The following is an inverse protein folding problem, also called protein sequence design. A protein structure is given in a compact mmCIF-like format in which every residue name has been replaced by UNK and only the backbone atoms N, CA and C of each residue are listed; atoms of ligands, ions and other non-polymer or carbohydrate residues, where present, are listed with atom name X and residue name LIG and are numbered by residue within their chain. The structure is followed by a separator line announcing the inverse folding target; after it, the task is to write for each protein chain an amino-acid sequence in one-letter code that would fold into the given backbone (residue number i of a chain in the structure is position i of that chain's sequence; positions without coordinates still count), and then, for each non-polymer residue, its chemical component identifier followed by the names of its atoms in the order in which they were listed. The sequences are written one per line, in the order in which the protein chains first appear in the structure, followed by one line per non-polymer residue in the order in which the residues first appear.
data_IF_811429629159
#
_entry.id   IF_811429629159
#
_cell.length_a   1.000
_cell.length_b   1.000
_cell.length_c   1.000
_cell.angle_alpha   90.00
_cell.angle_beta   90.00
_cell.angle_gamma   90.00
#
_symmetry.space_group_name_H-M   'P 1'
#
loop_
_entity.id
_entity.type
_entity.pdbx_description
1 polymer ?
#
# COMPACT_ATOMS: atom_id res chain seq x y z
N UNK A 1 -3.18 -21.55 -7.65
CA UNK A 1 -1.90 -20.45 -8.20
C UNK A 1 -1.39 -19.94 -7.15
N UNK A 2 -0.19 -19.72 -6.58
CA UNK A 2 0.60 -19.30 -5.70
C UNK A 2 0.05 -18.71 -4.11
N UNK A 3 -0.99 -17.92 -4.62
CA UNK A 3 -2.12 -16.82 -3.72
C UNK A 3 -3.14 -17.91 -3.06
N UNK A 4 -3.51 -19.21 -3.80
CA UNK A 4 -4.82 -19.83 -3.47
C UNK A 4 -3.83 -20.98 -2.58
N UNK A 5 -2.90 -21.18 -2.85
CA UNK A 5 -1.64 -22.40 -1.92
C UNK A 5 -1.48 -21.50 -0.48
N UNK A 6 -1.24 -20.44 -0.08
CA UNK A 6 -1.40 -19.77 0.82
C UNK A 6 -2.36 -20.56 1.96
N UNK A 7 -3.43 -20.90 1.46
CA UNK A 7 -4.99 -21.83 2.36
C UNK A 7 -3.96 -23.03 2.75
N UNK A 8 -3.25 -23.77 1.94
CA UNK A 8 -2.16 -24.90 2.22
C UNK A 8 -1.38 -24.71 3.23
N UNK A 9 -0.98 -23.89 2.86
CA UNK A 9 0.01 -23.37 3.99
C UNK A 9 -0.58 -23.09 5.30
N UNK A 10 -1.55 -22.38 5.29
CA UNK A 10 -2.11 -21.57 6.38
C UNK A 10 -2.55 -22.90 7.07
N UNK A 11 -3.36 -24.22 6.59
CA UNK A 11 -3.59 -25.02 7.03
C UNK A 11 -2.90 -26.12 7.35
N UNK A 12 -1.64 -26.39 7.05
CA UNK A 12 -0.65 -27.28 7.39
C UNK A 12 0.48 -26.81 8.87
N UNK A 13 0.05 -25.50 8.89
CA UNK A 13 1.14 -24.46 9.84
C UNK A 13 0.08 -25.08 11.31
N UNK A 14 -1.44 -24.54 11.08
CA UNK A 14 -2.44 -24.99 11.93
C UNK A 14 -2.24 -26.08 12.36
N UNK A 15 -2.25 -27.05 11.77
CA UNK A 15 -1.93 -28.88 11.93
C UNK A 15 -1.21 -28.90 12.66
N UNK A 16 0.14 -28.26 12.29
CA UNK A 16 1.53 -29.00 13.07
C UNK A 16 1.18 -27.74 14.73
N UNK A 17 -0.02 -27.13 14.98
CA UNK A 17 -0.03 -26.46 16.40
C UNK A 17 0.45 -25.14 16.16
N UNK A 18 1.17 -23.90 15.22
CA UNK A 18 1.55 -23.15 15.09
C UNK A 18 0.62 -22.36 14.85
N UNK A 19 0.75 -21.16 15.67
CA UNK A 19 -0.80 -19.82 15.35
C UNK A 19 -0.05 -18.57 14.90
N UNK A 20 1.09 -18.17 14.64
CA UNK A 20 1.99 -17.47 14.34
C UNK A 20 0.89 -16.53 12.94
N UNK A 21 0.82 -15.33 12.80
CA UNK A 21 0.55 -15.13 11.88
C UNK A 21 1.19 -14.57 10.39
N UNK A 22 0.62 -14.93 9.29
CA UNK A 22 0.64 -14.74 7.95
C UNK A 22 0.76 -13.64 7.43
N UNK A 23 1.97 -12.93 6.74
CA UNK A 23 1.71 -12.01 5.78
C UNK A 23 2.02 -12.30 4.36
N UNK A 24 1.19 -11.46 3.24
CA UNK A 24 1.49 -11.87 1.88
C UNK A 24 2.01 -10.57 1.54
N UNK A 25 3.34 -10.69 0.73
CA UNK A 25 3.57 -9.66 0.17
C UNK A 25 3.39 -10.02 -1.39
N UNK A 26 2.55 -8.79 -1.65
CA UNK A 26 1.95 -8.89 -3.39
C UNK A 26 2.75 -7.39 -3.58
N UNK A 27 3.33 -8.07 -4.89
CA UNK A 27 4.16 -6.82 -5.43
C UNK A 27 3.52 -6.00 -7.01
N UNK A 28 2.67 -6.99 -7.56
CA UNK A 28 2.07 -6.54 -8.87
C UNK A 28 0.97 -6.53 -9.21
N UNK A 29 0.34 -7.88 -8.57
CA UNK A 29 -0.91 -8.31 -9.16
C UNK A 29 -2.40 -8.11 -8.28
N UNK A 30 -2.95 -7.34 -8.73
CA UNK A 30 -4.60 -7.01 -7.92
C UNK A 30 -5.05 -8.38 -6.81
N UNK A 31 -5.68 -9.23 -8.38
CA UNK A 31 -6.40 -10.66 -7.97
C UNK A 31 -5.32 -11.24 -6.55
N UNK A 32 -4.33 -11.41 -6.95
CA UNK A 32 -3.43 -12.25 -5.99
C UNK A 32 -3.68 -11.96 -4.63
N UNK A 33 -3.80 -10.32 -4.28
CA UNK A 33 -3.73 -9.61 -2.70
C UNK A 33 -5.38 -9.78 -3.31
N UNK A 34 -6.47 -9.66 -3.31
CA UNK A 34 -7.60 -10.30 -3.00
C UNK A 34 -7.74 -11.61 -2.61
N UNK A 35 -7.28 -12.58 -3.37
CA UNK A 35 -7.18 -13.78 -2.91
C UNK A 35 -6.31 -14.01 -1.75
N UNK A 36 -5.37 -13.11 -1.48
CA UNK A 36 -4.38 -13.45 -0.16
C UNK A 36 -5.16 -12.97 0.95
N UNK A 37 -6.02 -11.40 0.99
CA UNK A 37 -6.68 -10.97 1.79
C UNK A 37 -7.68 -12.14 2.92
N UNK A 38 -8.45 -12.66 1.83
CA UNK A 38 -9.44 -13.92 2.24
C UNK A 38 -9.16 -15.10 3.34
N UNK A 39 -7.25 -15.03 2.97
CA UNK A 39 -6.41 -16.11 3.89
C UNK A 39 -5.45 -15.80 5.04
N UNK A 40 -4.33 -14.73 4.78
CA UNK A 40 -3.70 -14.55 5.91
C UNK A 40 -4.06 -13.39 6.84
N UNK A 41 -3.52 -13.11 7.74
CA UNK A 41 -3.73 -11.81 8.44
C UNK A 41 -3.76 -10.84 8.29
N UNK A 42 -2.32 -10.14 7.29
CA UNK A 42 -1.79 -9.16 6.62
C UNK A 42 -1.55 -9.75 5.21
N UNK A 43 -1.91 -8.55 3.97
CA UNK A 43 -1.41 -8.42 3.19
C UNK A 43 -0.75 -6.63 3.21
N UNK A 44 0.39 -6.74 2.42
CA UNK A 44 1.46 -5.94 1.52
C UNK A 44 1.14 -5.56 0.76
N UNK A 45 0.48 -4.37 -0.09
CA UNK A 45 0.85 -4.36 -0.84
C UNK A 45 1.98 -2.56 -1.21
N UNK A 46 2.27 -2.41 -2.45
CA UNK A 46 3.49 -1.28 -2.78
C UNK A 46 2.71 -0.57 -3.65
N UNK A 47 2.21 0.82 -3.46
CA UNK A 47 1.02 1.76 -4.16
C UNK A 47 1.81 1.90 -5.65
N UNK A 48 2.86 1.88 -5.60
CA UNK A 48 3.35 2.56 -6.93
C UNK A 48 3.35 1.40 -8.38
N UNK A 49 3.32 0.15 -7.93
CA UNK A 49 3.47 -1.44 -8.49
C UNK A 49 1.94 -2.13 -8.21
N UNK A 50 1.04 -1.62 -7.48
CA UNK A 50 -0.11 -2.14 -7.28
C UNK A 50 -1.19 -1.56 -8.14
N UNK A 51 -1.39 -0.72 -8.64
CA UNK A 51 -2.00 0.25 -9.03
C UNK A 51 -2.25 1.41 -10.12
N UNK A 52 -0.88 1.95 -9.91
CA UNK A 52 -0.07 2.81 -10.20
C UNK A 52 0.74 2.65 -11.21
N UNK A 53 0.97 1.76 -12.32
CA UNK A 53 2.07 1.42 -13.25
C UNK A 53 2.91 2.43 -13.68
N UNK A 54 4.19 2.02 -13.48
CA UNK A 54 4.52 3.08 -14.63
C UNK A 54 4.39 2.98 -16.03
N UNK A 55 4.07 3.78 -17.03
CA UNK A 55 4.05 3.77 -18.30
C UNK A 55 5.00 4.50 -19.21
N UNK A 56 6.18 4.99 -18.40
CA UNK A 56 6.85 5.76 -19.07
C UNK A 56 6.81 6.85 -20.35
N UNK A 57 5.51 6.92 -20.78
CA UNK A 57 4.53 7.53 -21.80
C UNK A 57 4.49 8.95 -21.31
N UNK A 58 4.24 9.62 -20.40
CA UNK A 58 3.71 10.82 -20.00
C UNK A 58 4.47 11.35 -18.60
N UNK A 59 5.71 12.58 -19.17
CA UNK A 59 6.35 12.93 -18.28
C UNK A 59 5.84 14.29 -17.44
N UNK A 60 4.49 14.11 -17.60
CA UNK A 60 3.73 15.39 -17.17
C UNK A 60 2.31 15.34 -16.78
N UNK A 61 1.62 15.30 -15.64
CA UNK A 61 0.29 15.49 -15.76
C UNK A 61 -0.29 16.63 -15.01
N UNK A 62 -1.43 17.32 -15.47
CA UNK A 62 -1.54 18.59 -15.72
C UNK A 62 -2.69 18.70 -13.93
N UNK A 63 -3.52 19.16 -13.15
CA UNK A 63 -4.10 18.43 -12.25
C UNK A 63 -5.51 17.91 -12.57
N UNK A 64 -6.19 18.18 -13.63
CA UNK A 64 -7.45 17.33 -14.17
C UNK A 64 -6.54 15.81 -14.48
N UNK A 65 -5.88 15.92 -14.80
CA UNK A 65 -5.33 14.23 -15.40
C UNK A 65 -4.56 13.42 -14.16
N UNK A 66 -4.21 14.33 -13.24
CA UNK A 66 -4.14 13.84 -11.62
C UNK A 66 -4.95 13.33 -10.83
N UNK A 67 -6.16 13.68 -11.09
CA UNK A 67 -7.57 13.69 -10.45
C UNK A 67 -8.06 12.54 -10.61
N UNK A 68 -7.61 12.52 -12.39
CA UNK A 68 -9.28 11.05 -12.90
C UNK A 68 -7.78 10.00 -12.43
N UNK A 69 -6.55 10.15 -12.38
CA UNK A 69 -5.61 8.86 -11.72
C UNK A 69 -5.63 8.96 -10.40
N UNK A 70 -6.17 9.76 -9.28
CA UNK A 70 -6.38 9.15 -8.12
C UNK A 70 -7.47 8.54 -8.29
N UNK A 71 -8.74 8.96 -8.89
CA UNK A 71 -10.24 8.38 -8.79
C UNK A 71 -10.10 7.15 -9.52
N UNK A 72 -9.25 6.86 -10.43
CA UNK A 72 -8.58 5.25 -11.49
C UNK A 72 -8.09 4.64 -10.01
N UNK A 73 -7.20 5.28 -9.61
CA UNK A 73 -6.87 4.81 -8.39
C UNK A 73 -7.87 3.91 -7.31
N UNK A 74 -8.26 4.79 -6.57
CA UNK A 74 -9.84 4.57 -5.75
C UNK A 74 -10.42 3.09 -5.83
N UNK A 75 -11.03 3.34 -7.36
CA UNK A 75 -11.80 2.14 -8.29
C UNK A 75 -11.17 1.12 -7.78
N UNK A 76 -10.03 1.21 -8.57
CA UNK A 76 -9.19 -0.13 -8.31
C UNK A 76 -8.63 -0.55 -7.18
N UNK A 77 -8.67 0.01 -5.96
CA UNK A 77 -8.08 -0.29 -4.60
C UNK A 77 -9.70 -0.46 -3.97
N UNK A 78 -10.46 -0.17 -4.06
CA UNK A 78 -11.84 -0.69 -3.14
C UNK A 78 -12.17 -2.01 -3.08
N UNK A 79 -12.03 -2.69 -3.58
CA UNK A 79 -12.19 -4.43 -3.83
C UNK A 79 -11.59 -4.73 -2.84
N UNK A 80 -10.02 -4.56 -2.28
CA UNK A 80 -9.10 -5.17 -1.75
C UNK A 80 -9.64 -4.41 -0.12
N UNK A 81 -10.12 -2.91 0.08
CA UNK A 81 -9.93 -2.74 1.30
C UNK A 81 -11.22 -3.20 1.71
N UNK A 82 -12.43 -3.56 0.43
CA UNK A 82 -13.40 -4.28 1.45
C UNK A 82 -13.47 -6.01 1.77
N UNK A 83 -12.87 -6.44 0.93
CA UNK A 83 -12.02 -7.43 1.54
C UNK A 83 -11.58 -7.75 2.80
N UNK A 84 -10.54 -7.07 3.02
CA UNK A 84 -9.82 -6.94 3.92
C UNK A 84 -10.51 -6.42 5.34
N UNK A 85 -11.84 -5.40 5.16
CA UNK A 85 -12.45 -5.25 6.41
C UNK A 85 -13.70 -6.34 6.67
N UNK A 86 -14.27 -6.96 5.44
CA UNK A 86 -14.72 -8.44 5.72
C UNK A 86 -14.22 -9.52 6.33
N UNK A 87 -13.00 -9.74 6.20
CA UNK A 87 -12.61 -10.86 6.86
C UNK A 87 -11.00 -10.27 7.74
N UNK A 88 -11.58 -8.90 8.65
CA UNK A 88 -10.81 -8.57 9.17
C UNK A 88 -9.55 -8.42 8.95
N UNK A 89 -8.72 -8.33 7.76
CA UNK A 89 -7.10 -8.53 7.58
C UNK A 89 -6.48 -7.47 7.16
N UNK A 90 -5.33 -7.30 8.08
CA UNK A 90 -4.52 -6.09 8.16
C UNK A 90 -4.31 -5.92 7.13
N UNK A 91 -3.94 -4.57 6.83
CA UNK A 91 -2.86 -3.79 5.21
C UNK A 91 -1.83 -3.14 5.79
N UNK A 92 -0.43 -3.83 4.82
CA UNK A 92 0.45 -2.57 4.67
C UNK A 92 0.79 -2.20 3.71
N UNK A 93 0.44 -1.07 3.74
CA UNK A 93 1.35 0.44 2.85
C UNK A 93 2.79 0.16 2.74
N UNK A 94 3.21 -0.04 1.57
CA UNK A 94 4.81 -0.53 2.45
C UNK A 94 5.22 0.21 0.49
N UNK A 95 5.47 1.85 0.60
CA UNK A 95 6.35 2.48 -0.38
C UNK A 95 7.65 2.30 -0.28
N UNK A 96 8.15 1.73 -2.01
CA UNK A 96 9.14 1.81 -1.83
C UNK A 96 10.17 2.61 -3.13
N UNK A 97 10.82 3.16 -2.32
CA UNK A 97 11.54 4.88 -3.03
C UNK A 97 11.56 4.40 -4.66
N UNK A 98 12.50 3.27 -4.65
CA UNK A 98 13.10 2.62 -6.65
C UNK A 98 11.82 2.55 -7.44
N UNK A 99 10.30 1.84 -6.50
CA UNK A 99 9.01 2.03 -7.68
C UNK A 99 8.33 2.61 -7.14
N UNK A 100 8.15 4.51 -6.92
CA UNK A 100 7.46 5.58 -7.28
C UNK A 100 6.37 5.29 -8.46
N UNK A 101 5.68 6.10 -8.60
CA UNK A 101 4.80 5.91 -10.11
C UNK A 101 5.52 7.11 -10.74
N UNK A 102 5.11 7.17 -12.35
CA UNK A 102 5.32 8.25 -13.33
C UNK A 102 4.49 9.61 -12.50
N UNK A 103 3.46 9.61 -12.32
CA UNK A 103 2.73 10.41 -11.02
C UNK A 103 3.35 11.11 -10.09
N UNK A 104 3.56 10.29 -9.93
CA UNK A 104 4.01 10.77 -8.23
C UNK A 104 5.80 11.26 -8.55
N UNK A 105 6.56 10.98 -9.34
CA UNK A 105 7.99 11.49 -10.22
C UNK A 105 7.58 12.60 -10.70
N UNK A 106 6.51 12.68 -11.40
CA UNK A 106 6.64 13.88 -11.79
C UNK A 106 5.54 15.48 -11.23
N UNK A 107 5.00 15.01 -10.32
CA UNK A 107 4.99 16.19 -9.39
C UNK A 107 5.51 16.47 -8.07
N UNK A 108 6.23 15.29 -7.45
CA UNK A 108 6.49 15.52 -6.37
C UNK A 108 8.03 15.32 -6.03
N UNK A 109 8.78 14.49 -7.42
CA UNK A 109 9.85 14.26 -8.04
C UNK A 109 10.73 13.04 -7.14
N UNK A 110 11.53 12.11 -7.06
CA UNK A 110 12.20 11.21 -6.31
C UNK A 110 13.09 11.91 -4.96
N UNK A 111 11.94 11.91 -4.26
CA UNK A 111 12.42 12.76 -2.86
C UNK A 111 11.33 11.63 -1.60
N UNK A 112 11.61 12.17 -0.61
CA UNK A 112 11.16 11.65 0.28
C UNK A 112 9.39 12.10 0.72
N UNK A 113 9.01 13.47 -0.15
CA UNK A 113 8.17 13.81 -0.08
C UNK A 113 7.22 12.98 -0.84
N UNK A 114 7.68 12.49 -2.10
CA UNK A 114 7.12 11.72 -2.91
C UNK A 114 6.32 10.27 -2.72
N UNK A 115 7.36 9.87 -1.76
CA UNK A 115 7.29 8.56 -1.10
C UNK A 115 5.99 8.82 -0.28
N UNK A 116 6.37 9.88 1.11
CA UNK A 116 4.91 10.08 1.86
C UNK A 116 3.68 10.19 1.13
N UNK A 117 3.73 11.04 -0.13
CA UNK A 117 2.47 11.92 -0.64
C UNK A 117 2.05 9.48 -1.35
N UNK A 118 2.66 9.03 -2.24
CA UNK A 118 2.34 7.88 -2.62
C UNK A 118 1.77 7.26 -1.42
N UNK A 119 2.19 7.00 -0.24
CA UNK A 119 1.29 6.40 0.95
C UNK A 119 0.21 7.26 1.65
N UNK A 120 0.35 8.19 1.57
CA UNK A 120 -1.12 8.73 1.97
C UNK A 120 -2.20 8.94 0.69
N UNK A 121 -1.93 9.23 -0.11
CA UNK A 121 -3.11 9.06 -1.60
C UNK A 121 -3.80 7.37 -0.96
N UNK A 122 -3.25 6.78 -0.80
CA UNK A 122 -3.63 5.06 -0.30
C UNK A 122 -4.33 4.92 1.03
N UNK A 123 -4.13 6.04 1.78
CA UNK A 123 -4.32 5.92 3.09
C UNK A 123 -5.51 6.61 2.94
N UNK A 124 -5.61 7.70 2.12
CA UNK A 124 -7.11 8.40 2.27
C UNK A 124 -8.10 7.89 1.79
N UNK A 125 -7.84 7.34 0.46
CA UNK A 125 -8.90 6.12 0.31
C UNK A 125 -9.38 5.43 1.32
N UNK A 126 -8.25 4.26 1.94
CA UNK A 126 -8.71 3.65 3.44
C UNK A 126 -9.57 4.46 3.71
N UNK A 127 -9.16 5.53 4.72
CA UNK A 127 -9.94 6.35 5.33
C UNK A 127 -11.59 6.56 5.28
N UNK A 128 -11.47 6.81 3.61
CA UNK A 128 -13.00 7.37 3.30
C UNK A 128 -13.70 6.13 3.88
N UNK A 129 -13.04 4.94 3.68
CA UNK A 129 -14.16 4.03 3.53
C UNK A 129 -14.34 3.26 4.66
N UNK A 130 -13.59 4.23 5.74
CA UNK A 130 -13.30 3.85 7.17
C UNK A 130 -12.62 2.32 7.48
N UNK A 131 -11.74 2.33 6.64
CA UNK A 131 -10.70 0.96 7.09
C UNK A 131 -9.44 1.54 7.27
N UNK A 132 -9.53 1.13 9.07
CA UNK A 132 -8.48 1.69 9.81
C UNK A 132 -7.07 0.68 9.77
N UNK A 133 -7.24 -0.57 9.97
CA UNK A 133 -6.27 -1.69 9.91
C UNK A 133 -5.01 -1.66 9.13
N UNK A 134 -4.66 -0.88 9.35
CA UNK A 134 -3.33 -0.38 8.13
C UNK A 134 -2.07 -0.14 9.11
N UNK A 135 -1.02 -0.56 8.51
CA UNK A 135 0.44 -0.12 9.17
C UNK A 135 0.85 0.30 7.72
N UNK A 136 2.16 1.29 7.97
CA UNK A 136 2.73 2.06 7.03
C UNK A 136 4.16 1.78 6.94
N UNK A 137 4.43 1.60 5.90
CA UNK A 137 6.21 1.53 5.62
C UNK A 137 6.91 2.01 4.56
N UNK A 138 8.09 2.60 4.97
CA UNK A 138 9.00 3.62 3.98
C UNK A 138 10.57 3.06 3.45
N UNK A 139 10.71 2.43 2.23
CA UNK A 139 11.77 1.82 2.27
C UNK A 139 12.58 2.94 1.02
N UNK A 140 13.98 2.67 1.37
CA UNK A 140 14.91 3.52 0.39
C UNK A 140 15.85 2.68 0.78
N UNK A 141 16.68 2.78 -0.46
CA UNK A 141 18.30 2.02 -0.47
C UNK A 141 19.09 3.03 0.65
N UNK A 142 18.49 4.41 0.05
CA UNK A 142 19.76 6.02 1.20
C UNK A 142 18.93 5.84 2.17
N UNK A 143 19.44 5.16 3.66
CA UNK A 143 19.16 5.71 4.71
C UNK A 143 18.63 6.74 5.58
N UNK A 144 19.13 7.99 4.77
CA UNK A 144 19.01 9.25 4.96
C UNK A 144 17.71 9.54 4.58
N UNK A 145 17.51 9.20 3.38
CA UNK A 145 16.07 9.72 2.59
C UNK A 145 14.89 8.81 3.40
N UNK A 146 15.14 7.64 3.95
CA UNK A 146 14.64 6.82 4.40
C UNK A 146 13.82 7.25 5.73
N UNK A 147 14.98 7.93 6.69
CA UNK A 147 14.62 8.39 8.49
C UNK A 147 13.66 9.86 7.54
N UNK A 148 14.08 10.40 6.83
CA UNK A 148 13.41 11.56 6.24
C UNK A 148 12.21 11.34 5.80
N UNK A 149 11.88 10.37 5.01
CA UNK A 149 10.48 9.73 4.69
C UNK A 149 9.49 9.65 5.78
N UNK A 150 9.99 8.58 7.20
CA UNK A 150 9.34 8.18 8.30
C UNK A 150 9.14 9.64 8.70
N UNK A 151 9.73 10.39 9.31
CA UNK A 151 9.82 11.57 9.85
C UNK A 151 8.55 12.57 9.31
N UNK A 152 9.00 12.17 7.93
CA UNK A 152 7.45 13.20 7.36
C UNK A 152 6.42 12.74 6.98
N UNK A 153 6.51 11.89 7.00
CA UNK A 153 5.18 10.53 6.87
C UNK A 153 4.18 10.71 8.67
N UNK A 154 4.91 10.97 9.30
CA UNK A 154 4.21 11.03 10.80
C UNK A 154 3.72 12.35 11.33
N UNK A 155 4.59 13.48 10.68
CA UNK A 155 4.38 14.81 10.57
C UNK A 155 2.98 14.40 9.49
N UNK A 156 3.12 14.73 8.66
CA UNK A 156 1.87 14.55 7.40
C UNK A 156 0.83 14.03 8.63
N UNK A 157 0.68 12.81 8.84
CA UNK A 157 -0.44 11.84 9.36
C UNK A 157 -1.27 12.86 10.52
N UNK A 158 -0.03 12.94 11.26
CA UNK A 158 -0.51 13.93 12.23
C UNK A 158 -1.33 15.38 11.92
N UNK A 159 -0.64 16.30 11.15
CA UNK A 159 -1.41 17.53 10.75
C UNK A 159 -2.64 17.53 10.04
N UNK A 160 -2.59 16.36 9.01
CA UNK A 160 -4.16 15.99 8.12
C UNK A 160 -5.00 15.32 8.96
N UNK A 161 -5.06 14.43 9.56
CA UNK A 161 -5.92 13.13 10.30
C UNK A 161 -5.87 13.67 11.96
N UNK A 162 -4.55 14.10 12.84
CA UNK A 162 -4.97 14.09 14.19
C UNK A 162 -4.38 12.71 14.47
N UNK A 163 -3.85 12.30 13.61
CA UNK A 163 -3.81 10.20 14.15
C UNK A 163 -2.62 9.88 13.31
N UNK A 164 -1.88 8.47 14.10
CA UNK A 164 -1.03 8.18 13.68
C UNK A 164 -1.05 7.12 13.66
N UNK A 165 -0.94 5.75 12.54
CA UNK A 165 -0.68 5.02 12.21
C UNK A 165 0.19 4.07 12.37
N UNK A 166 0.48 2.73 12.97
CA UNK A 166 1.73 2.31 13.50
C UNK A 166 2.46 2.09 12.05
N UNK A 167 3.67 2.50 12.36
CA UNK A 167 5.21 2.43 11.18
C UNK A 167 5.84 0.73 11.39
N UNK A 168 6.30 0.30 10.12
CA UNK A 168 7.17 -0.95 10.46
C UNK A 168 8.61 -0.63 9.93
#
# INVERSE_FOLDING_TARGET
NEAENLLNIKNEIRKRGYHTPLVADIHFTPNAAEIAARIVEKVRINPGNYIDKKKFDIIEYNDAEYAEEIERIRNRFLPLIKICKEYGTAMRIGTNHGSLSDRIMSRYGDTANGMVESAMESLRVARDESYHNIVLSMKSSNPQVMVQAYRLLAKTMHEEFNELYPLH
#
